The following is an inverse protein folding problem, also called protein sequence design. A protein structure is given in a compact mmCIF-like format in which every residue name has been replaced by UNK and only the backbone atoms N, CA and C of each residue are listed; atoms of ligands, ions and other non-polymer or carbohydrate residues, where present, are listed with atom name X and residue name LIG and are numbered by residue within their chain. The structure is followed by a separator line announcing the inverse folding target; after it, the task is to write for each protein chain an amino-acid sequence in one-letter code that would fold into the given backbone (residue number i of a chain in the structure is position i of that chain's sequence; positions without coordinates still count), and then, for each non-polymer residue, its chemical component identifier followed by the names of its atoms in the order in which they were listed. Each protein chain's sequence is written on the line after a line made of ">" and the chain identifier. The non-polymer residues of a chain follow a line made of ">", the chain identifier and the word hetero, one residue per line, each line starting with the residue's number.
data_IF_128389766335
#
_entry.id   IF_128389766335
#
_cell.length_a   1.000
_cell.length_b   1.000
_cell.length_c   1.000
_cell.angle_alpha   90.00
_cell.angle_beta   90.00
_cell.angle_gamma   90.00
#
_symmetry.space_group_name_H-M   'P 1'
#
loop_
_entity.id
_entity.type
_entity.pdbx_description
1 polymer ?
#
# COMPACT_ATOMS: atom_id res chain seq x y z
N UNK A 1 -39.57 -45.32 -30.51
CA UNK A 1 -38.48 -45.47 -30.21
C UNK A 1 -37.74 -43.79 -30.12
N UNK A 2 -37.95 -43.25 -28.78
CA UNK A 2 -37.77 -41.43 -28.03
C UNK A 2 -36.55 -41.60 -28.06
N UNK A 3 -35.39 -41.32 -28.44
CA UNK A 3 -33.66 -41.44 -28.01
C UNK A 3 -33.74 -39.89 -27.30
N UNK A 4 -33.64 -39.76 -26.29
CA UNK A 4 -33.84 -38.61 -24.75
C UNK A 4 -32.23 -38.03 -25.30
N UNK A 5 -31.70 -37.02 -25.71
CA UNK A 5 -30.45 -36.63 -25.81
C UNK A 5 -30.29 -35.57 -24.37
N UNK A 6 -29.43 -36.05 -23.20
CA UNK A 6 -29.36 -35.61 -22.13
C UNK A 6 -28.33 -34.30 -22.41
N UNK A 7 -28.68 -33.42 -22.19
CA UNK A 7 -27.30 -31.99 -22.71
C UNK A 7 -26.62 -32.08 -20.80
N UNK A 8 -25.66 -31.85 -21.21
CA UNK A 8 -24.79 -31.96 -19.95
C UNK A 8 -24.03 -30.28 -19.80
N UNK A 9 -24.58 -29.58 -18.79
CA UNK A 9 -24.44 -28.52 -18.87
C UNK A 9 -23.15 -28.27 -18.00
N UNK A 10 -21.96 -28.14 -18.79
CA UNK A 10 -20.73 -27.70 -18.01
C UNK A 10 -20.70 -26.14 -17.04
N UNK A 11 -20.84 -26.45 -16.33
CA UNK A 11 -20.73 -25.27 -14.96
C UNK A 11 -19.29 -24.62 -15.00
N UNK A 12 -18.92 -23.49 -15.21
CA UNK A 12 -17.51 -23.32 -15.31
C UNK A 12 -17.76 -22.73 -13.97
N UNK A 13 -17.12 -23.23 -12.91
CA UNK A 13 -16.47 -22.55 -11.77
C UNK A 13 -15.62 -21.23 -12.68
N UNK A 14 -15.80 -19.96 -12.03
CA UNK A 14 -14.54 -18.73 -11.97
C UNK A 14 -13.68 -19.09 -10.35
N UNK A 15 -12.78 -19.51 -11.12
CA UNK A 15 -11.41 -19.60 -10.27
C UNK A 15 -11.16 -17.96 -10.04
N UNK A 16 -11.43 -17.53 -9.09
CA UNK A 16 -10.85 -16.33 -8.31
C UNK A 16 -9.61 -16.54 -7.57
N UNK A 17 -8.34 -16.08 -8.63
CA UNK A 17 -6.78 -16.73 -7.82
C UNK A 17 -6.61 -15.19 -7.12
N UNK A 18 -6.94 -15.58 -5.91
CA UNK A 18 -7.02 -14.83 -4.84
C UNK A 18 -5.26 -15.08 -4.65
N UNK A 19 -4.27 -14.01 -5.26
CA UNK A 19 -3.28 -14.02 -4.90
C UNK A 19 -2.51 -13.36 -3.52
N UNK A 20 -3.07 -14.76 -2.87
CA UNK A 20 -2.15 -14.78 -1.24
C UNK A 20 -0.44 -14.33 -1.23
N UNK A 21 -0.29 -13.11 -1.35
CA UNK A 21 0.94 -12.91 -0.82
C UNK A 21 1.46 -13.20 0.27
N UNK A 22 1.47 -14.66 0.77
CA UNK A 22 2.21 -14.90 1.85
C UNK A 22 3.56 -15.17 1.61
N UNK A 23 4.11 -15.20 0.43
CA UNK A 23 6.00 -15.00 -0.02
C UNK A 23 6.02 -14.26 -0.68
N UNK A 24 6.71 -13.39 -0.08
CA UNK A 24 7.00 -12.39 -1.55
C UNK A 24 8.18 -12.77 -1.96
N UNK A 25 7.79 -13.20 -3.38
CA UNK A 25 9.51 -13.31 -3.83
C UNK A 25 10.58 -12.50 -4.59
N UNK A 26 10.43 -11.37 -3.92
CA UNK A 26 11.54 -10.39 -5.04
C UNK A 26 12.86 -10.32 -4.11
N UNK A 27 13.59 -10.81 -5.40
CA UNK A 27 15.01 -11.12 -4.95
C UNK A 27 15.39 -9.35 -5.97
N UNK A 28 16.19 -8.72 -4.70
CA UNK A 28 16.86 -7.60 -5.33
C UNK A 28 18.27 -7.46 -6.19
N UNK A 29 18.78 -8.74 -5.33
CA UNK A 29 20.48 -8.86 -6.31
C UNK A 29 19.88 -9.50 -7.94
N UNK A 30 18.25 -10.41 -8.16
CA UNK A 30 18.36 -10.86 -9.52
C UNK A 30 17.63 -9.61 -10.11
N UNK A 31 18.25 -9.23 -11.46
CA UNK A 31 17.86 -8.51 -12.86
C UNK A 31 16.08 -8.87 -13.02
N UNK A 32 16.11 -10.62 -13.22
CA UNK A 32 14.99 -10.96 -13.55
C UNK A 32 13.87 -10.70 -12.60
N UNK A 33 13.79 -10.83 -11.43
CA UNK A 33 13.30 -10.95 -10.11
C UNK A 33 12.30 -9.19 -10.39
N UNK A 34 13.30 -8.40 -10.50
CA UNK A 34 13.26 -6.78 -10.18
C UNK A 34 12.36 -6.56 -11.93
N UNK A 35 11.86 -7.39 -12.55
CA UNK A 35 11.29 -7.26 -13.61
C UNK A 35 9.76 -7.69 -13.38
N UNK A 36 9.64 -8.33 -12.22
CA UNK A 36 8.34 -8.60 -11.97
C UNK A 36 7.80 -8.04 -11.27
N UNK A 37 6.23 -7.51 -10.89
CA UNK A 37 5.06 -6.89 -10.39
C UNK A 37 5.59 -7.21 -9.04
N UNK A 38 5.81 -7.97 -8.21
CA UNK A 38 6.16 -7.78 -7.04
C UNK A 38 7.23 -7.02 -6.51
N UNK A 39 8.15 -7.27 -7.60
CA UNK A 39 9.54 -6.21 -7.22
C UNK A 39 9.49 -4.76 -8.27
N UNK A 40 8.25 -4.15 -8.67
CA UNK A 40 8.55 -3.46 -9.15
C UNK A 40 8.81 -2.08 -8.50
N UNK A 41 8.31 -1.74 -7.66
CA UNK A 41 8.53 -0.73 -6.33
C UNK A 41 10.08 -0.67 -6.02
N UNK A 42 10.58 -2.27 -5.57
CA UNK A 42 11.95 -2.30 -5.67
C UNK A 42 12.99 -1.87 -6.28
N UNK A 43 12.48 -2.28 -7.62
CA UNK A 43 13.60 -1.82 -8.99
C UNK A 43 13.47 -0.07 -8.98
N UNK A 44 12.15 0.41 -8.41
CA UNK A 44 11.96 1.85 -8.47
C UNK A 44 13.10 2.27 -7.34
N UNK A 45 13.14 1.71 -6.18
CA UNK A 45 13.87 2.05 -5.03
C UNK A 45 15.87 2.18 -5.25
N UNK A 46 16.16 1.23 -6.13
CA UNK A 46 17.11 0.73 -6.55
C UNK A 46 17.92 1.86 -7.33
N UNK A 47 16.88 2.87 -8.48
CA UNK A 47 17.26 3.43 -9.00
C UNK A 47 17.49 5.03 -8.30
N UNK A 48 17.43 5.26 -7.42
CA UNK A 48 17.41 6.33 -6.38
C UNK A 48 18.60 6.61 -6.18
N UNK A 49 18.94 8.25 -6.03
CA UNK A 49 20.21 8.35 -5.44
C UNK A 49 20.73 8.08 -4.23
N UNK A 50 22.14 7.74 -3.84
CA UNK A 50 22.85 7.87 -2.87
C UNK A 50 22.32 8.48 -1.65
N UNK A 51 22.11 8.37 -0.33
CA UNK A 51 21.43 9.13 0.62
C UNK A 51 20.34 10.17 0.90
N UNK A 52 19.65 9.80 -0.61
CA UNK A 52 17.92 9.68 -0.59
C UNK A 52 17.01 8.28 0.52
N UNK A 53 16.59 9.32 1.45
CA UNK A 53 15.91 8.13 2.12
C UNK A 53 14.81 7.67 1.98
N UNK A 54 13.59 8.75 1.46
CA UNK A 54 11.98 8.73 1.16
C UNK A 54 12.10 9.29 0.02
N UNK A 55 11.25 8.60 -1.18
CA UNK A 55 11.31 8.96 -2.48
C UNK A 55 9.54 9.32 -2.87
N UNK A 56 8.85 9.59 -3.90
CA UNK A 56 7.65 9.55 -4.97
C UNK A 56 7.70 9.37 -6.07
N UNK A 57 6.49 8.33 -6.05
CA UNK A 57 5.96 7.99 -7.63
C UNK A 57 4.68 8.10 -7.97
N UNK A 58 4.58 8.43 -9.11
CA UNK A 58 3.28 8.35 -9.48
C UNK A 58 2.88 6.88 -9.36
N UNK A 59 1.37 6.44 -9.06
CA UNK A 59 0.81 4.93 -8.73
C UNK A 59 0.80 4.40 -10.55
N UNK A 60 1.51 4.06 -11.27
CA UNK A 60 1.09 3.36 -12.47
C UNK A 60 -0.05 2.19 -12.48
N UNK A 61 -0.82 2.27 -11.99
CA UNK A 61 -1.86 1.85 -12.64
C UNK A 61 -2.90 2.98 -13.24
N UNK A 62 -3.52 2.78 -14.23
CA UNK A 62 -4.11 3.14 -14.99
C UNK A 62 -5.17 3.35 -14.55
N UNK A 63 -5.94 2.98 -13.52
CA UNK A 63 -7.08 2.90 -12.44
C UNK A 63 -7.34 4.08 -11.85
N UNK A 64 -5.93 4.24 -11.52
CA UNK A 64 -5.73 5.18 -10.13
C UNK A 64 -4.55 6.64 -10.34
N UNK A 65 -5.26 7.46 -11.73
CA UNK A 65 -4.32 8.27 -12.45
C UNK A 65 -4.21 9.50 -11.21
N UNK A 66 -4.87 9.57 -9.74
CA UNK A 66 -4.83 10.50 -8.79
C UNK A 66 -3.72 10.48 -7.88
N UNK A 67 -3.28 8.99 -7.72
CA UNK A 67 -2.26 9.13 -6.50
C UNK A 67 -1.10 8.73 -6.87
N UNK A 68 -0.48 9.40 -5.98
CA UNK A 68 1.04 9.23 -5.72
C UNK A 68 1.51 8.07 -4.66
N UNK A 69 2.73 7.14 -4.80
CA UNK A 69 3.12 6.22 -3.48
C UNK A 69 4.23 7.31 -3.04
N UNK A 70 4.36 6.89 -1.58
CA UNK A 70 5.89 7.42 -1.04
C UNK A 70 6.41 6.23 -0.08
N UNK A 71 8.09 5.82 -0.40
CA UNK A 71 8.18 4.92 -0.34
C UNK A 71 9.52 5.35 0.47
N UNK A 72 9.93 4.24 1.38
CA UNK A 72 11.92 4.30 1.34
C UNK A 72 12.77 3.84 0.75
N UNK A 73 13.94 4.03 0.31
CA UNK A 73 14.65 3.76 -0.32
C UNK A 73 15.40 2.67 0.04
N UNK A 74 15.70 2.33 1.54
CA UNK A 74 16.22 0.57 1.68
C UNK A 74 15.03 -0.19 1.42
N UNK A 75 16.14 -0.62 0.84
CA UNK A 75 16.05 -2.16 0.22
C UNK A 75 15.41 -3.24 1.72
N UNK A 76 14.84 -4.12 1.40
CA UNK A 76 15.15 -5.13 2.10
C UNK A 76 14.90 -6.51 0.86
N UNK A 77 15.79 -7.89 1.37
CA UNK A 77 16.13 -8.58 0.87
C UNK A 77 15.35 -9.72 0.65
N UNK A 78 14.71 -10.06 1.87
CA UNK A 78 13.99 -11.44 1.81
C UNK A 78 12.38 -10.66 2.58
N UNK A 79 11.42 -11.42 1.79
CA UNK A 79 10.15 -11.29 2.33
C UNK A 79 9.34 -9.77 1.85
N UNK A 80 8.17 -9.70 2.18
CA UNK A 80 7.55 -8.61 2.57
C UNK A 80 8.04 -7.11 3.45
N UNK A 81 8.52 -6.04 2.77
CA UNK A 81 8.61 -5.33 3.75
C UNK A 81 7.88 -4.79 4.16
N UNK A 82 7.51 -4.43 5.39
CA UNK A 82 6.43 -3.59 6.71
C UNK A 82 7.02 -2.38 7.02
N UNK A 83 6.52 -1.66 7.94
CA UNK A 83 6.54 -0.34 8.58
C UNK A 83 7.52 -1.05 9.39
N UNK A 84 7.41 -2.42 10.36
CA UNK A 84 8.26 -2.92 11.20
C UNK A 84 9.49 -3.03 11.24
N UNK A 85 10.29 -2.89 10.10
CA UNK A 85 11.36 -3.16 9.44
C UNK A 85 12.28 -1.81 9.54
N UNK A 86 11.71 -0.49 9.67
CA UNK A 86 11.99 0.62 9.75
C UNK A 86 12.40 1.01 11.02
N UNK A 87 13.54 1.38 11.41
CA UNK A 87 13.52 2.31 12.48
C UNK A 87 12.80 3.08 12.69
N UNK A 88 12.22 3.84 14.44
CA UNK A 88 11.23 4.48 14.55
C UNK A 88 11.73 6.54 13.70
N UNK A 89 13.00 6.30 13.32
CA UNK A 89 13.40 7.87 12.72
C UNK A 89 13.16 7.52 11.37
N UNK A 90 13.35 6.14 10.77
CA UNK A 90 12.44 6.35 9.17
C UNK A 90 11.44 6.01 9.21
N UNK A 91 10.41 5.60 9.91
CA UNK A 91 9.28 5.82 9.63
C UNK A 91 8.78 6.99 10.25
N UNK A 92 9.39 8.20 11.27
CA UNK A 92 8.61 9.32 10.91
C UNK A 92 9.24 10.05 9.86
N UNK A 93 9.85 9.94 9.53
CA UNK A 93 10.60 10.62 8.17
C UNK A 93 9.83 9.94 6.94
N UNK A 94 9.28 8.44 6.94
CA UNK A 94 8.46 8.47 5.37
C UNK A 94 6.80 8.99 5.74
N UNK A 95 6.63 9.24 6.96
CA UNK A 95 5.38 9.60 7.91
C UNK A 95 5.38 10.63 6.70
N UNK A 96 6.42 11.79 7.38
CA UNK A 96 6.24 13.19 7.36
C UNK A 96 6.78 13.27 5.70
N UNK A 97 7.42 12.68 5.28
CA UNK A 97 7.16 12.76 3.68
C UNK A 97 6.02 12.61 3.19
N UNK A 98 5.35 11.41 3.36
CA UNK A 98 4.27 11.27 2.89
C UNK A 98 3.00 12.49 3.47
N UNK A 99 2.59 12.93 4.39
CA UNK A 99 1.96 13.90 4.85
C UNK A 99 2.37 15.30 4.12
N UNK A 100 3.68 15.76 3.87
CA UNK A 100 3.98 16.80 3.23
C UNK A 100 3.71 16.70 1.64
N UNK A 101 3.95 15.67 0.96
CA UNK A 101 3.66 15.17 -0.30
C UNK A 101 1.31 15.50 -0.56
N UNK A 102 0.94 14.89 0.25
CA UNK A 102 -0.38 14.65 0.34
C UNK A 102 -0.82 16.38 0.90
N UNK A 103 -0.10 17.14 1.53
CA UNK A 103 -0.97 18.47 1.17
C UNK A 103 -0.48 19.11 -0.04
N UNK A 104 0.38 18.94 -0.40
CA UNK A 104 1.09 19.90 -1.82
C UNK A 104 0.04 19.41 -2.53
N UNK A 105 -0.59 18.32 -2.95
CA UNK A 105 -1.18 17.66 -3.80
C UNK A 105 -2.91 18.10 -3.45
N UNK A 106 -2.87 17.95 -2.35
CA UNK A 106 -4.85 18.14 -2.20
C UNK A 106 -5.07 19.11 -0.71
N UNK A 107 -4.40 19.83 -0.31
CA UNK A 107 -4.17 21.18 0.53
C UNK A 107 -4.71 20.06 1.80
N UNK A 108 -6.10 20.20 2.46
CA UNK A 108 -6.56 19.31 3.84
C UNK A 108 -7.59 18.32 3.37
N UNK A 109 -7.79 17.95 2.32
CA UNK A 109 -8.56 17.02 2.22
C UNK A 109 -7.91 15.59 1.64
N UNK A 110 -6.94 15.49 1.94
CA UNK A 110 -5.92 14.23 1.48
C UNK A 110 -5.81 13.03 2.56
N UNK A 111 -5.99 11.54 2.27
CA UNK A 111 -5.75 10.23 2.94
C UNK A 111 -4.43 9.48 2.56
N UNK A 112 -4.15 9.06 3.77
CA UNK A 112 -2.90 8.54 3.31
C UNK A 112 -2.81 6.80 3.84
N UNK A 113 -2.82 5.77 2.83
CA UNK A 113 -2.94 4.68 3.14
C UNK A 113 -1.86 3.83 3.04
N UNK A 114 -1.42 2.63 4.12
CA UNK A 114 -0.83 2.10 4.07
C UNK A 114 -1.57 0.38 4.26
N UNK A 115 -1.75 -0.63 3.26
CA UNK A 115 -2.25 -1.74 2.83
C UNK A 115 -1.74 -2.68 3.82
N UNK A 116 -2.55 -3.89 4.40
CA UNK A 116 -2.42 -4.75 5.02
C UNK A 116 -1.44 -5.77 4.06
N UNK A 117 -0.65 -6.66 4.66
CA UNK A 117 0.21 -7.91 3.94
C UNK A 117 -0.58 -8.51 3.19
N UNK A 118 -1.60 -8.89 3.52
CA UNK A 118 -2.32 -9.83 2.96
C UNK A 118 -3.04 -9.39 1.52
N UNK A 119 -3.11 -8.36 1.44
CA UNK A 119 -3.71 -7.75 -0.22
C UNK A 119 -2.35 -6.79 -0.81
N UNK A 120 -1.33 -6.79 -0.34
CA UNK A 120 -0.42 -6.10 -1.15
C UNK A 120 0.26 -6.94 -2.37
N UNK A 121 0.29 -6.36 -3.46
CA UNK A 121 0.79 -7.21 -4.51
C UNK A 121 2.41 -7.22 -4.72
N UNK A 122 2.77 -6.05 -3.72
CA UNK A 122 4.00 -5.27 -4.44
C UNK A 122 5.11 -5.75 -2.75
N UNK A 123 5.83 -5.74 -2.73
CA UNK A 123 7.15 -6.49 -1.44
C UNK A 123 7.60 -5.10 -1.21
N UNK A 124 7.65 -4.36 -1.98
CA UNK A 124 8.05 -3.06 -1.41
C UNK A 124 7.59 -1.99 -0.13
N UNK A 125 7.41 -1.78 0.61
CA UNK A 125 6.88 -1.11 1.52
C UNK A 125 6.45 0.41 0.48
N UNK A 126 5.18 0.86 0.67
CA UNK A 126 4.60 2.09 0.08
C UNK A 126 3.46 2.62 1.01
N UNK A 127 3.61 3.97 0.90
CA UNK A 127 2.12 4.22 1.56
C UNK A 127 1.09 4.85 0.11
N UNK A 128 0.12 4.73 -0.21
CA UNK A 128 -0.55 5.16 -0.88
C UNK A 128 -1.13 6.81 -0.54
N UNK A 129 -0.75 7.66 -1.52
CA UNK A 129 -1.14 9.18 -1.39
C UNK A 129 -2.17 9.66 -2.35
N UNK A 130 -3.18 10.12 -1.66
CA UNK A 130 -4.34 10.63 -2.28
C UNK A 130 -5.53 11.07 -1.72
N UNK A 131 -6.28 12.00 -2.85
CA UNK A 131 -7.31 12.71 -2.17
C UNK A 131 -8.71 11.30 -1.03
N UNK A 132 -8.77 12.14 -0.09
CA UNK A 132 -9.39 11.52 0.79
C UNK A 132 -11.21 11.67 0.07
N UNK A 133 -11.92 9.94 -0.08
CA UNK A 133 -13.35 10.23 0.04
C UNK A 133 -14.39 10.82 0.87
N UNK A 134 -14.98 11.44 0.16
CA UNK A 134 -16.07 12.47 1.26
C UNK A 134 -16.77 11.34 2.42
N UNK A 135 -16.69 11.38 3.57
CA UNK A 135 -17.94 10.59 4.31
C UNK A 135 -16.96 9.34 4.98
N UNK A 136 -15.81 8.95 4.36
CA UNK A 136 -15.08 7.51 4.95
C UNK A 136 -14.97 8.23 6.25
N UNK A 137 -15.33 7.19 7.29
CA UNK A 137 -15.18 6.94 8.93
C UNK A 137 -15.63 6.05 9.24
N UNK A 138 -14.74 4.47 9.24
CA UNK A 138 -14.97 3.24 9.34
C UNK A 138 -13.68 2.65 10.20
N UNK A 139 -14.30 1.76 11.29
CA UNK A 139 -12.87 0.60 12.21
C UNK A 139 -13.00 1.69 13.05
N UNK A 140 -11.67 0.80 13.81
CA UNK A 140 -11.18 1.16 15.50
C UNK A 140 -10.23 2.50 14.82
N UNK A 141 -10.34 3.68 15.69
CA UNK A 141 -9.41 5.14 15.11
C UNK A 141 -8.46 5.34 16.82
N UNK A 142 -7.74 6.54 16.33
CA UNK A 142 -6.92 6.75 17.31
C UNK A 142 -6.57 8.25 16.80
N UNK A 143 -6.19 9.31 17.80
CA UNK A 143 -6.20 10.64 17.22
C UNK A 143 -4.43 10.45 18.02
N UNK A 144 -3.38 11.25 16.94
CA UNK A 144 -1.83 11.43 17.39
C UNK A 144 -1.95 12.99 16.89
N UNK A 145 -0.96 13.42 17.37
CA UNK A 145 -0.06 14.58 17.14
C UNK A 145 1.00 14.97 16.35
N UNK A 146 1.86 13.42 16.40
CA UNK A 146 3.29 14.06 14.78
C UNK A 146 3.09 12.78 14.54
N UNK A 147 3.88 12.80 13.52
CA UNK A 147 3.69 11.44 12.63
C UNK A 147 4.49 10.03 13.60
N UNK A 148 5.68 10.47 14.18
CA UNK A 148 5.87 9.32 14.66
C UNK A 148 5.19 8.56 16.01
N UNK A 149 4.05 9.52 16.40
CA UNK A 149 3.39 8.83 17.22
C UNK A 149 2.20 7.68 16.45
N UNK A 150 2.48 7.54 14.98
CA UNK A 150 1.28 6.89 14.27
C UNK A 150 1.98 5.04 14.62
N UNK A 151 0.99 4.34 14.88
CA UNK A 151 1.04 2.87 15.47
C UNK A 151 2.05 1.99 14.23
N UNK A 152 2.67 1.22 14.55
CA UNK A 152 3.14 0.12 13.73
C UNK A 152 2.19 -1.08 13.86
N UNK A 153 1.77 -1.86 12.69
CA UNK A 153 0.71 -2.59 13.11
C UNK A 153 1.98 -4.00 13.05
N UNK A 154 1.47 -5.03 14.33
CA UNK A 154 2.07 -5.94 14.02
C UNK A 154 1.73 -7.46 13.87
N UNK A 155 0.64 -7.08 13.59
CA UNK A 155 -0.46 -8.43 13.14
C UNK A 155 -0.59 -8.30 11.62
N UNK A 156 0.27 -7.48 10.80
CA UNK A 156 0.17 -7.71 9.61
C UNK A 156 -1.49 -6.99 8.59
N UNK A 157 -1.71 -6.51 9.31
CA UNK A 157 -2.88 -5.40 9.06
C UNK A 157 -2.37 -3.91 8.21
N UNK A 158 -3.40 -3.24 7.44
CA UNK A 158 -2.73 -2.01 7.29
C UNK A 158 -3.68 -0.99 7.94
N UNK A 159 -3.24 0.52 7.74
CA UNK A 159 -4.08 1.67 8.28
C UNK A 159 -4.19 2.43 7.48
N UNK A 160 -4.97 3.15 7.27
CA UNK A 160 -4.93 5.05 6.74
C UNK A 160 -5.17 5.69 7.67
N UNK A 161 -4.88 7.20 7.30
CA UNK A 161 -4.36 8.20 7.96
C UNK A 161 -5.02 9.46 7.48
N UNK A 162 -5.53 10.74 8.01
CA UNK A 162 -6.19 11.93 7.86
C UNK A 162 -6.39 12.95 8.45
N UNK A 163 -6.37 13.96 8.16
CA UNK A 163 -6.06 15.77 9.24
C UNK A 163 -7.57 15.34 9.60
N UNK A 164 -7.83 15.59 10.48
CA UNK A 164 -9.06 16.00 11.83
C UNK A 164 -8.44 17.60 12.42
N UNK A 165 -8.99 18.95 12.29
CA UNK A 165 -7.89 20.02 12.20
C UNK A 165 -7.06 20.07 12.53
N UNK A 166 -6.10 19.74 14.06
CA UNK A 166 -4.45 20.14 14.14
C UNK A 166 -3.84 18.59 14.10
N UNK A 167 -4.77 17.57 14.24
CA UNK A 167 -4.26 16.44 14.66
C UNK A 167 -4.49 15.42 13.73
N UNK A 168 -3.75 14.78 13.33
CA UNK A 168 -4.33 13.26 12.52
C UNK A 168 -5.06 12.10 13.13
N UNK A 169 -6.05 11.85 12.56
CA UNK A 169 -6.92 10.29 12.98
C UNK A 169 -6.58 9.15 12.16
N UNK A 170 -6.03 8.25 12.51
CA UNK A 170 -5.22 7.03 12.24
C UNK A 170 -6.68 5.96 12.26
N UNK A 171 -6.62 5.23 10.91
CA UNK A 171 -7.73 4.09 11.29
C UNK A 171 -6.63 2.81 11.44
N UNK A 172 -6.89 1.82 12.36
CA UNK A 172 -6.18 0.67 12.29
C UNK A 172 -6.98 -0.79 12.29
N UNK A 173 -6.33 -1.82 11.93
CA UNK A 173 -6.65 -3.36 12.13
C UNK A 173 -7.39 -3.77 10.68
N UNK A 174 -7.18 -3.11 9.31
CA UNK A 174 -7.92 -3.37 8.42
C UNK A 174 -7.26 -3.49 7.16
N UNK A 175 -7.71 -4.12 6.33
CA UNK A 175 -6.56 -4.51 5.18
C UNK A 175 -6.63 -3.94 3.75
N UNK A 176 -7.70 -3.56 2.95
CA UNK A 176 -7.20 -3.04 1.98
C UNK A 176 -7.70 -1.47 2.47
N UNK A 177 -6.71 -0.82 2.36
CA UNK A 177 -6.99 0.82 3.50
C UNK A 177 -6.93 1.74 1.85
N UNK A 178 -6.25 1.67 1.20
CA UNK A 178 -6.05 2.24 -0.09
C UNK A 178 -7.85 2.70 -0.55
N UNK A 179 -8.63 1.89 -0.39
CA UNK A 179 -9.98 2.07 -1.01
C UNK A 179 -10.68 2.96 -0.60
N UNK A 180 -10.06 3.88 0.70
CA UNK A 180 -10.78 5.42 1.63
C UNK A 180 -10.09 6.27 0.10
N UNK A 181 -9.15 5.70 -0.54
CA UNK A 181 -8.83 7.70 -1.31
C UNK A 181 -9.56 7.33 -2.80
N UNK A 182 -9.41 8.74 -3.11
CA UNK A 182 -10.00 8.99 -4.73
C UNK A 182 -8.89 8.12 -5.82
N UNK A 183 -9.49 7.32 -6.49
CA UNK A 183 -9.06 6.69 -7.87
C UNK A 183 -8.67 7.95 -8.60
#
# INVERSE_FOLDING_TARGET
>A
MSGMRRLGLLLFLPFTLTAETGACACNPADPASLKTRECSLTNEATKQPAGLTVFHLKDASPRKPNRTLTLPTRIQTNGIQTLADLSPAERTELWTAAIAKAKELWGNEWGLAYNGVKVRTQCHLHIHVGKLLNGVDSGITLFVNHPSQIPVPRDGSGLWVHPVGRRLKVHIKEQTTETVLLR
#
